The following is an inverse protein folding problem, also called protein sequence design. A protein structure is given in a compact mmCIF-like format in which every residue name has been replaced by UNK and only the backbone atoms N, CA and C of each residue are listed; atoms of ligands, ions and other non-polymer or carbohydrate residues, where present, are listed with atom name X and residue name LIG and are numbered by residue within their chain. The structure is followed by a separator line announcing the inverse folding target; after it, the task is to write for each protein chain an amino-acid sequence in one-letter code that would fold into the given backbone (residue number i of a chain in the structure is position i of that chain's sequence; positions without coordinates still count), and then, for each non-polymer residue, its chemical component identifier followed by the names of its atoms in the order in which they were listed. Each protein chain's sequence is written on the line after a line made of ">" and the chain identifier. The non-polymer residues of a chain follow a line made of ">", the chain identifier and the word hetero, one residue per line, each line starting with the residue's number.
data_IF_490354527088
#
_entry.id   IF_490354527088
#
_cell.length_a   1.000
_cell.length_b   1.000
_cell.length_c   1.000
_cell.angle_alpha   90.00
_cell.angle_beta   90.00
_cell.angle_gamma   90.00
#
_symmetry.space_group_name_H-M   'P 1'
#
loop_
_entity.id
_entity.type
_entity.pdbx_description
1 polymer ?
#
# COMPACT_ATOMS: atom_id res chain seq x y z
N UNK A 1 59.90 24.89 32.21
CA UNK A 1 58.59 24.91 32.35
C UNK A 1 58.04 23.50 31.43
N UNK A 2 58.15 22.08 31.73
CA UNK A 2 57.52 21.36 30.94
C UNK A 2 56.18 20.28 31.24
N UNK A 3 55.68 20.71 32.31
CA UNK A 3 54.65 19.76 32.79
C UNK A 3 52.89 20.50 32.52
N UNK A 4 53.21 21.45 31.57
CA UNK A 4 51.45 21.72 31.57
C UNK A 4 51.16 21.26 30.16
N UNK A 5 52.04 20.95 29.19
CA UNK A 5 52.04 20.68 27.57
C UNK A 5 51.44 18.77 28.05
N UNK A 6 52.23 18.35 28.70
CA UNK A 6 52.03 16.86 29.10
C UNK A 6 50.54 16.55 29.79
N UNK A 7 50.39 17.76 30.78
CA UNK A 7 48.22 17.81 31.15
C UNK A 7 47.81 17.95 30.30
N UNK A 8 47.69 19.13 29.09
CA UNK A 8 46.82 19.06 28.13
C UNK A 8 46.37 18.16 27.36
N UNK A 9 48.00 17.39 27.09
CA UNK A 9 47.51 16.15 25.89
C UNK A 9 47.28 14.96 26.71
N UNK A 10 47.57 14.88 27.76
CA UNK A 10 46.36 13.80 28.56
C UNK A 10 45.23 13.74 28.89
N UNK A 11 44.70 15.10 29.14
CA UNK A 11 42.66 15.42 28.91
C UNK A 11 42.19 15.37 27.51
N UNK A 12 43.12 16.13 26.65
CA UNK A 12 42.78 15.57 25.21
C UNK A 12 42.55 14.39 24.35
N UNK A 13 43.48 13.00 25.07
CA UNK A 13 43.35 11.89 25.13
C UNK A 13 42.21 11.47 25.76
N UNK A 14 41.45 11.63 27.44
CA UNK A 14 40.79 11.47 27.67
C UNK A 14 39.35 12.00 27.24
N UNK A 15 39.21 13.17 26.82
CA UNK A 15 38.34 13.85 25.76
C UNK A 15 37.93 12.87 24.56
N UNK A 16 39.29 12.40 24.18
CA UNK A 16 38.78 11.60 22.34
C UNK A 16 38.52 10.03 23.03
N UNK A 17 38.50 9.74 23.98
CA UNK A 17 38.14 8.10 24.69
C UNK A 17 36.87 8.38 25.27
N UNK A 18 36.21 9.23 25.22
CA UNK A 18 35.00 9.59 25.87
C UNK A 18 34.15 9.73 24.96
N UNK A 19 34.32 10.74 23.87
CA UNK A 19 33.75 10.85 23.01
C UNK A 19 33.92 9.70 22.18
N UNK A 20 34.39 8.40 21.97
CA UNK A 20 34.24 7.20 21.42
C UNK A 20 33.82 6.32 21.84
N UNK A 21 33.50 6.24 23.22
CA UNK A 21 32.58 5.50 24.19
C UNK A 21 31.18 6.29 23.77
N UNK A 22 31.02 7.53 23.55
CA UNK A 22 30.03 7.49 23.52
C UNK A 22 29.58 7.13 21.67
N UNK A 23 30.22 7.58 21.02
CA UNK A 23 29.58 7.14 19.29
C UNK A 23 29.09 5.46 19.71
N UNK A 24 30.21 4.77 20.22
CA UNK A 24 29.68 3.09 20.22
C UNK A 24 28.43 2.86 20.69
N UNK A 25 28.44 3.44 21.74
CA UNK A 25 26.64 3.74 22.72
C UNK A 25 25.55 4.22 21.27
N UNK A 26 25.93 5.27 21.04
CA UNK A 26 25.01 5.60 20.21
C UNK A 26 24.71 4.74 18.45
N UNK A 27 25.90 4.19 18.40
CA UNK A 27 25.85 3.15 16.87
C UNK A 27 25.14 1.91 17.21
N UNK A 28 25.15 1.58 18.90
CA UNK A 28 24.59 0.51 19.41
C UNK A 28 22.95 0.68 19.58
N UNK A 29 21.89 2.05 19.93
CA UNK A 29 21.06 2.50 20.50
C UNK A 29 20.30 2.34 19.21
N UNK A 30 21.03 3.37 18.25
CA UNK A 30 20.53 3.64 16.98
C UNK A 30 20.15 2.35 16.04
N UNK A 31 20.09 1.11 16.19
CA UNK A 31 19.30 0.49 15.41
C UNK A 31 17.91 0.03 16.09
N UNK A 32 17.65 0.24 17.49
CA UNK A 32 16.67 -0.18 18.06
C UNK A 32 15.79 1.14 17.84
N UNK A 33 15.94 2.48 17.78
CA UNK A 33 15.12 3.57 17.91
C UNK A 33 14.63 3.38 15.81
N UNK A 34 15.79 2.62 15.17
CA UNK A 34 15.41 2.29 13.67
C UNK A 34 14.57 1.77 13.56
N UNK A 35 14.24 0.13 14.13
CA UNK A 35 13.29 -0.54 14.32
C UNK A 35 11.73 -0.27 15.21
N UNK A 36 12.08 0.79 16.25
CA UNK A 36 10.79 1.03 16.89
C UNK A 36 10.24 2.84 15.52
N UNK A 37 11.01 2.98 15.70
CA UNK A 37 10.45 3.74 14.16
C UNK A 37 9.43 2.72 12.86
N UNK A 38 10.18 1.90 12.56
CA UNK A 38 9.67 1.28 11.60
C UNK A 38 8.17 0.10 12.14
N UNK A 39 8.59 -0.16 12.96
CA UNK A 39 7.29 -0.38 13.81
C UNK A 39 5.42 0.69 13.25
N UNK A 40 6.00 1.64 12.87
CA UNK A 40 4.84 2.93 12.96
C UNK A 40 4.76 3.27 11.32
N UNK A 41 6.07 2.62 10.64
CA UNK A 41 6.00 3.13 9.17
C UNK A 41 5.85 1.58 8.37
N UNK A 42 4.34 1.24 8.17
CA UNK A 42 3.67 0.61 6.90
C UNK A 42 4.00 -0.55 7.48
N UNK A 43 2.93 -1.47 6.93
CA UNK A 43 2.70 -3.12 7.15
C UNK A 43 3.57 -3.64 5.81
N UNK A 44 4.53 -4.15 6.42
CA UNK A 44 5.54 -5.29 5.87
C UNK A 44 4.65 -6.03 5.05
N UNK A 45 4.47 -5.86 4.06
CA UNK A 45 3.37 -6.94 3.14
C UNK A 45 3.70 -8.07 3.17
N UNK A 46 3.87 -8.82 4.26
CA UNK A 46 3.23 -10.52 3.93
C UNK A 46 2.61 -10.58 3.30
N UNK A 47 2.20 -11.40 1.76
CA UNK A 47 1.63 -11.35 1.01
C UNK A 47 0.25 -11.90 1.55
N UNK A 48 -0.63 -10.66 1.72
CA UNK A 48 -2.27 -10.53 2.04
C UNK A 48 -2.92 -11.68 0.85
N UNK A 49 -2.90 -13.04 1.51
CA UNK A 49 -3.57 -13.65 0.76
C UNK A 49 -5.54 -13.27 1.13
N UNK A 50 -5.51 -12.61 0.01
CA UNK A 50 -6.38 -12.25 -0.67
C UNK A 50 -7.85 -13.25 -0.06
N UNK A 51 -8.53 -12.52 1.08
CA UNK A 51 -9.83 -13.42 1.38
C UNK A 51 -10.68 -14.03 0.50
N UNK A 52 -10.98 -15.29 0.72
CA UNK A 52 -11.49 -15.99 -0.23
C UNK A 52 -13.04 -15.31 -0.22
N UNK A 53 -13.50 -15.33 -1.94
CA UNK A 53 -14.67 -14.64 -2.15
C UNK A 53 -15.97 -15.43 -1.32
N UNK A 54 -16.52 -14.69 -0.80
CA UNK A 54 -18.03 -15.14 -0.56
C UNK A 54 -18.89 -16.03 -1.66
N UNK A 55 -19.83 -16.83 -1.55
CA UNK A 55 -20.24 -17.63 -2.91
C UNK A 55 -20.84 -16.17 -3.05
N UNK A 56 -21.93 -15.08 -2.18
CA UNK A 56 -22.63 -13.90 -2.95
C UNK A 56 -21.54 -12.83 -3.89
N UNK A 57 -20.33 -12.78 -2.99
CA UNK A 57 -19.50 -11.98 -3.79
C UNK A 57 -18.87 -12.83 -5.29
N UNK A 58 -18.55 -14.12 -5.28
CA UNK A 58 -18.35 -14.75 -6.77
C UNK A 58 -19.51 -14.02 -7.72
N UNK A 59 -20.18 -14.52 -7.03
CA UNK A 59 -22.14 -13.80 -8.18
C UNK A 59 -21.71 -12.76 -8.44
N UNK A 60 -21.72 -12.07 -7.67
CA UNK A 60 -21.67 -10.37 -7.83
C UNK A 60 -20.68 -9.89 -9.09
N UNK A 61 -19.19 -10.44 -8.87
CA UNK A 61 -18.00 -10.10 -9.89
C UNK A 61 -18.53 -10.87 -10.97
N UNK A 62 -19.45 -12.28 -11.31
CA UNK A 62 -19.80 -12.60 -12.08
C UNK A 62 -20.47 -11.79 -13.22
N UNK A 63 -21.51 -11.13 -12.32
CA UNK A 63 -22.46 -10.02 -13.27
C UNK A 63 -21.81 -8.67 -13.64
N UNK A 64 -20.97 -8.80 -12.68
CA UNK A 64 -20.35 -7.18 -13.41
C UNK A 64 -19.30 -7.65 -14.34
N UNK A 65 -18.82 -8.61 -14.48
CA UNK A 65 -17.89 -9.48 -15.59
C UNK A 65 -18.62 -9.28 -17.31
N UNK A 66 -19.87 -9.82 -16.64
CA UNK A 66 -20.84 -10.64 -17.91
C UNK A 66 -21.20 -8.96 -18.38
N UNK A 67 -21.82 -8.17 -17.50
CA UNK A 67 -22.09 -6.80 -17.81
C UNK A 67 -20.96 -5.98 -18.62
N UNK A 68 -19.96 -5.56 -18.19
CA UNK A 68 -18.70 -5.06 -18.35
C UNK A 68 -18.35 -5.75 -19.83
N UNK A 69 -18.38 -7.20 -20.31
CA UNK A 69 -18.48 -7.54 -21.55
C UNK A 69 -19.57 -6.78 -22.33
N UNK A 70 -20.56 -6.95 -22.01
CA UNK A 70 -21.54 -6.67 -22.92
C UNK A 70 -21.47 -4.96 -23.22
N UNK A 71 -20.29 -4.15 -21.89
CA UNK A 71 -20.83 -2.69 -22.14
C UNK A 71 -19.67 -2.54 -23.15
N UNK A 72 -18.20 -3.30 -23.28
CA UNK A 72 -17.04 -2.92 -24.23
C UNK A 72 -17.87 -2.87 -25.85
N UNK A 73 -18.58 -3.70 -26.41
CA UNK A 73 -19.21 -3.17 -27.66
C UNK A 73 -19.72 -2.64 -27.63
N UNK A 74 -20.66 -1.88 -26.94
CA UNK A 74 -21.54 -0.93 -27.82
C UNK A 74 -21.26 0.32 -27.46
N UNK A 75 -21.85 1.26 -28.81
CA UNK A 75 -21.75 2.55 -28.87
C UNK A 75 -22.13 3.29 -27.91
N UNK A 76 -21.69 4.92 -27.88
CA UNK A 76 -21.87 5.11 -26.74
C UNK A 76 -23.18 5.96 -26.03
N UNK A 77 -24.10 6.02 -27.32
CA UNK A 77 -25.33 5.61 -27.41
C UNK A 77 -26.86 4.76 -26.60
N UNK A 78 -25.97 3.92 -26.79
CA UNK A 78 -26.32 2.44 -26.66
C UNK A 78 -26.05 2.06 -24.73
N UNK A 79 -24.89 2.94 -24.51
CA UNK A 79 -24.25 2.66 -23.43
C UNK A 79 -24.89 3.32 -22.59
N UNK A 80 -25.43 5.19 -23.20
CA UNK A 80 -26.27 5.86 -22.00
C UNK A 80 -27.19 5.16 -21.73
N UNK A 81 -28.41 3.75 -22.66
CA UNK A 81 -29.66 3.61 -22.87
C UNK A 81 -29.33 2.55 -21.71
N UNK A 82 -28.23 2.02 -21.63
CA UNK A 82 -27.90 0.74 -20.32
C UNK A 82 -27.97 1.31 -19.10
N UNK A 83 -27.48 1.95 -19.09
CA UNK A 83 -26.97 2.70 -17.67
C UNK A 83 -27.92 3.07 -17.04
N UNK A 84 -28.75 3.82 -17.84
CA UNK A 84 -30.70 4.26 -17.33
C UNK A 84 -31.23 2.95 -16.83
N UNK A 85 -31.04 2.07 -17.57
CA UNK A 85 -31.65 0.71 -17.09
C UNK A 85 -31.07 0.31 -16.25
N UNK A 86 -30.07 0.18 -16.02
CA UNK A 86 -29.01 -0.38 -14.86
C UNK A 86 -29.78 0.38 -13.49
N UNK A 87 -29.73 1.30 -13.52
CA UNK A 87 -29.94 2.86 -12.41
C UNK A 87 -31.86 2.45 -12.33
N UNK A 88 -32.70 2.12 -13.36
CA UNK A 88 -34.00 2.24 -13.19
C UNK A 88 -34.33 0.20 -12.51
N UNK A 89 -33.59 -0.66 -13.03
CA UNK A 89 -34.20 -1.79 -13.27
C UNK A 89 -33.09 -3.18 -12.56
N UNK A 90 -32.17 -2.43 -12.38
CA UNK A 90 -31.04 -3.47 -11.80
C UNK A 90 -30.14 -4.06 -13.45
N UNK A 91 -28.99 -4.19 -12.81
CA UNK A 91 -28.12 -5.28 -13.26
C UNK A 91 -28.74 -6.81 -14.56
N UNK A 92 -29.38 -7.03 -13.58
CA UNK A 92 -29.89 -8.62 -14.66
C UNK A 92 -30.73 -8.00 -16.06
N UNK A 93 -31.49 -6.80 -15.61
CA UNK A 93 -32.18 -6.72 -17.01
C UNK A 93 -31.09 -5.57 -17.48
N UNK A 94 -30.40 -4.95 -17.15
CA UNK A 94 -29.27 -4.11 -18.21
C UNK A 94 -28.18 -5.18 -19.16
N UNK A 95 -28.13 -6.38 -18.51
CA UNK A 95 -26.87 -7.47 -19.61
C UNK A 95 -28.26 -7.98 -20.43
N UNK A 96 -29.68 -8.12 -20.10
CA UNK A 96 -30.31 -8.60 -21.06
C UNK A 96 -30.13 -8.17 -22.27
N UNK A 97 -30.90 -6.60 -22.06
CA UNK A 97 -30.80 -5.18 -23.13
C UNK A 97 -29.54 -5.38 -23.77
N UNK A 98 -28.48 -4.91 -22.83
CA UNK A 98 -27.03 -4.97 -23.79
C UNK A 98 -26.62 -6.23 -24.49
N UNK A 99 -26.97 -7.18 -24.42
CA UNK A 99 -27.22 -8.38 -24.85
C UNK A 99 -27.94 -8.51 -26.44
N UNK A 100 -29.07 -7.87 -26.30
CA UNK A 100 -29.80 -8.01 -27.96
C UNK A 100 -29.13 -6.65 -28.44
N UNK A 101 -28.84 -5.35 -27.67
CA UNK A 101 -28.00 -4.31 -28.64
C UNK A 101 -26.49 -4.81 -29.18
N UNK A 102 -26.13 -5.93 -29.24
CA UNK A 102 -24.67 -6.38 -29.50
C UNK A 102 -25.18 -7.36 -30.93
N UNK A 103 -25.87 -8.09 -30.85
CA UNK A 103 -26.54 -9.00 -31.57
C UNK A 103 -27.30 -7.82 -33.03
N UNK A 104 -27.00 -6.64 -33.27
CA UNK A 104 -27.86 -6.19 -34.32
C UNK A 104 -26.44 -5.30 -34.86
#
# INVERSE_FOLDING_TARGET
>A
MPSLHRRVSSELLTLRQTLKAFDRSLRRIAPMFSAAMSMNGAPKGNGRSRPRLSAKGRASLVLQGRYMGYMRQLKPRQKAQVRRIREAKGVRVAIERAKGMRLR
#
